data_IF_690010854038
#
_entry.id   IF_690010854038
#
_cell.length_a   1.000
_cell.length_b   1.000
_cell.length_c   1.000
_cell.angle_alpha   90.00
_cell.angle_beta   90.00
_cell.angle_gamma   90.00
#
_symmetry.space_group_name_H-M   'P 1'
#
loop_
_entity.id
_entity.type
_entity.pdbx_description
1 polymer ?
#
# COMPACT_ATOMS: atom_id res chain seq x y z
N UNK A 1 -10.45 -20.44 -12.75
CA UNK A 1 -8.87 -21.65 -13.08
C UNK A 1 -8.89 -21.85 -14.29
N UNK A 2 -7.62 -22.15 -13.97
CA UNK A 2 -6.67 -22.64 -15.65
C UNK A 2 -7.04 -24.42 -15.41
N UNK A 3 -7.93 -25.10 -16.20
CA UNK A 3 -8.34 -26.52 -15.87
C UNK A 3 -7.01 -27.14 -17.26
N UNK A 4 -6.49 -26.41 -17.96
CA UNK A 4 -5.65 -26.51 -19.66
C UNK A 4 -5.25 -25.42 -19.58
N UNK A 5 -3.71 -25.81 -20.36
CA UNK A 5 -2.83 -24.50 -21.09
C UNK A 5 -2.68 -25.45 -22.76
N UNK A 6 -2.78 -24.82 -23.43
CA UNK A 6 -4.18 -23.35 -23.84
C UNK A 6 -5.10 -23.66 -23.10
N UNK A 7 -5.83 -22.85 -22.95
CA UNK A 7 -7.03 -22.89 -22.39
C UNK A 7 -8.33 -21.72 -23.69
N UNK A 8 -9.20 -22.20 -24.10
CA UNK A 8 -9.93 -21.30 -24.46
C UNK A 8 -10.82 -20.27 -23.98
N UNK A 9 -11.17 -19.10 -23.69
CA UNK A 9 -12.13 -18.36 -23.56
C UNK A 9 -12.83 -17.58 -24.48
N UNK A 10 -14.05 -17.81 -24.04
CA UNK A 10 -15.21 -16.39 -25.01
C UNK A 10 -15.81 -15.23 -24.32
N UNK A 11 -15.59 -14.27 -24.53
CA UNK A 11 -15.73 -12.92 -24.54
C UNK A 11 -15.74 -11.72 -25.58
N UNK A 12 -16.91 -10.64 -25.21
CA UNK A 12 -17.00 -9.88 -26.12
C UNK A 12 -16.05 -8.95 -26.88
N UNK A 13 -16.05 -8.58 -27.83
CA UNK A 13 -15.01 -7.44 -28.61
C UNK A 13 -14.98 -6.24 -27.58
N UNK A 14 -13.69 -5.87 -27.41
CA UNK A 14 -13.19 -5.09 -26.05
C UNK A 14 -11.81 -5.18 -25.93
N UNK A 15 -11.38 -4.27 -25.23
CA UNK A 15 -10.28 -4.14 -24.57
C UNK A 15 -9.76 -4.67 -22.70
N UNK A 16 -8.89 -5.73 -22.61
CA UNK A 16 -9.19 -7.00 -21.68
C UNK A 16 -7.52 -6.59 -21.00
N UNK A 17 -7.33 -6.58 -19.65
CA UNK A 17 -6.11 -7.05 -19.01
C UNK A 17 -6.16 -8.42 -18.57
N UNK A 18 -5.59 -9.07 -18.77
CA UNK A 18 -5.76 -11.09 -18.86
C UNK A 18 -4.32 -10.95 -17.87
N UNK A 19 -5.23 -11.33 -16.09
CA UNK A 19 -4.17 -11.46 -14.94
C UNK A 19 -4.13 -13.10 -15.13
N UNK A 20 -2.83 -13.80 -14.58
CA UNK A 20 -3.34 -15.22 -14.18
C UNK A 20 -1.84 -15.53 -12.91
N UNK A 21 -2.73 -16.11 -12.60
CA UNK A 21 -2.19 -16.20 -10.61
C UNK A 21 -1.97 -18.04 -10.69
N UNK A 22 -1.06 -18.16 -10.14
CA UNK A 22 -0.98 -19.53 -9.48
C UNK A 22 0.01 -20.58 -8.86
N UNK A 23 -0.09 -21.28 -7.76
CA UNK A 23 0.75 -21.83 -6.35
C UNK A 23 1.96 -22.42 -7.20
N UNK A 24 2.97 -22.46 -6.79
CA UNK A 24 3.93 -23.44 -7.21
C UNK A 24 4.28 -24.81 -6.70
N UNK A 25 4.09 -26.02 -7.17
CA UNK A 25 4.05 -27.07 -6.23
C UNK A 25 5.47 -27.27 -5.52
N UNK A 26 4.82 -27.54 -4.36
CA UNK A 26 6.02 -27.79 -3.54
C UNK A 26 6.64 -26.54 -2.72
N UNK A 27 6.36 -25.42 -2.86
CA UNK A 27 6.70 -24.19 -2.25
C UNK A 27 5.39 -23.34 -1.48
N UNK A 28 5.13 -23.59 -0.23
CA UNK A 28 4.08 -23.14 0.09
C UNK A 28 3.93 -21.85 0.01
N UNK A 29 5.12 -20.93 0.15
CA UNK A 29 5.25 -19.05 0.29
C UNK A 29 5.16 -18.76 -1.61
N UNK A 30 5.05 -19.64 -2.52
CA UNK A 30 5.80 -18.90 -3.89
C UNK A 30 4.92 -18.81 -4.52
N UNK A 31 4.53 -18.06 -5.51
CA UNK A 31 3.14 -18.04 -6.60
C UNK A 31 4.17 -17.46 -7.85
N UNK A 32 2.97 -17.79 -8.79
CA UNK A 32 3.27 -17.74 -10.53
C UNK A 32 2.63 -16.60 -10.24
N UNK A 33 2.53 -15.45 -11.14
CA UNK A 33 2.02 -14.33 -11.30
C UNK A 33 2.44 -13.63 -12.67
N UNK A 34 1.61 -13.38 -13.60
CA UNK A 34 1.61 -12.68 -14.47
C UNK A 34 0.55 -11.90 -15.25
N UNK A 35 0.74 -10.69 -15.56
CA UNK A 35 -0.67 -10.13 -16.48
C UNK A 35 -0.12 -9.69 -17.83
N UNK A 36 -1.27 -9.16 -19.01
CA UNK A 36 -0.85 -8.81 -20.24
C UNK A 36 -2.54 -8.34 -21.05
N UNK A 37 -2.15 -7.02 -21.49
CA UNK A 37 -2.94 -6.63 -21.94
C UNK A 37 -3.36 -7.02 -23.65
N UNK A 38 -5.16 -6.95 -23.70
CA UNK A 38 -5.05 -7.35 -25.46
C UNK A 38 -6.39 -6.22 -25.39
N UNK A 39 -6.16 -6.16 -26.96
CA UNK A 39 -7.46 -5.73 -27.76
C UNK A 39 -8.34 -6.75 -28.45
N UNK A 40 -9.25 -7.23 -28.11
CA UNK A 40 -9.89 -8.62 -28.66
C UNK A 40 -10.94 -7.80 -29.30
N UNK A 41 -10.25 -7.94 -30.74
CA UNK A 41 -11.80 -7.70 -31.51
C UNK A 41 -12.17 -9.11 -32.84
N UNK A 42 -10.93 -9.99 -32.73
CA UNK A 42 -10.59 -11.47 -33.12
C UNK A 42 -10.10 -12.71 -32.39
N UNK A 43 -10.29 -13.94 -32.70
CA UNK A 43 -9.76 -15.03 -32.37
C UNK A 43 -7.86 -14.59 -32.08
N UNK A 44 -7.69 -14.26 -30.90
CA UNK A 44 -6.48 -13.51 -30.27
C UNK A 44 -5.68 -14.69 -29.70
N UNK A 45 -4.51 -15.44 -30.02
CA UNK A 45 -4.08 -15.55 -28.61
C UNK A 45 -2.90 -15.08 -27.99
N UNK A 46 -3.08 -15.34 -26.82
CA UNK A 46 -2.91 -14.60 -25.47
C UNK A 46 -1.96 -14.98 -24.89
N UNK A 47 -0.38 -14.75 -24.83
CA UNK A 47 0.55 -15.11 -23.99
C UNK A 47 0.45 -14.52 -22.37
N UNK A 48 0.80 -15.01 -21.46
CA UNK A 48 0.87 -14.49 -20.36
C UNK A 48 2.31 -15.30 -19.48
N UNK A 49 3.31 -14.09 -19.52
CA UNK A 49 4.68 -14.51 -18.89
C UNK A 49 4.34 -14.52 -17.23
N UNK A 50 4.67 -15.71 -17.02
CA UNK A 50 4.27 -16.14 -15.39
C UNK A 50 6.14 -15.80 -14.66
N UNK A 51 5.59 -14.89 -13.59
CA UNK A 51 7.13 -14.75 -12.60
C UNK A 51 7.07 -15.63 -11.19
N UNK A 52 8.00 -16.12 -11.04
CA UNK A 52 7.43 -16.71 -9.39
C UNK A 52 7.87 -15.41 -8.46
N UNK A 53 6.99 -15.06 -7.65
CA UNK A 53 6.58 -14.38 -6.56
C UNK A 53 6.75 -15.26 -5.08
N UNK A 54 7.74 -14.49 -4.99
CA UNK A 54 7.38 -15.23 -2.68
C UNK A 54 6.55 -14.22 -2.21
N UNK A 55 5.40 -14.85 -1.60
CA UNK A 55 5.04 -14.54 -0.13
C UNK A 55 5.72 -13.35 0.70
N UNK A 56 5.30 -12.32 0.97
CA UNK A 56 6.27 -11.85 2.40
C UNK A 56 5.56 -12.18 3.60
N UNK A 57 6.37 -12.00 4.44
CA UNK A 57 5.69 -12.16 5.99
C UNK A 57 5.29 -11.02 6.55
N UNK A 58 5.89 -9.56 6.28
CA UNK A 58 5.00 -8.23 6.70
C UNK A 58 4.19 -7.83 5.44
N UNK A 59 3.08 -7.75 5.23
CA UNK A 59 2.08 -7.11 4.48
C UNK A 59 0.72 -6.12 4.80
N UNK A 60 0.93 -5.14 3.96
CA UNK A 60 -0.68 -4.42 4.45
C UNK A 60 -1.82 -5.50 4.50
N UNK A 61 -2.45 -4.99 5.73
CA UNK A 61 -3.80 -5.78 6.11
C UNK A 61 -5.35 -5.07 5.48
N UNK A 62 -5.01 -3.62 6.05
CA UNK A 62 -5.89 -2.64 5.99
C UNK A 62 -5.52 -1.22 5.39
N UNK A 63 -6.01 -0.32 3.92
CA UNK A 63 -5.58 0.81 4.46
C UNK A 63 -6.64 1.48 3.91
N UNK A 64 -6.83 2.69 4.59
CA UNK A 64 -8.31 3.78 4.96
C UNK A 64 -7.11 4.95 4.48
N UNK A 65 -7.34 4.94 2.72
CA UNK A 65 -6.79 6.86 2.35
C UNK A 65 -8.22 7.49 1.39
N UNK A 66 -9.13 6.71 1.68
CA UNK A 66 -10.07 7.65 0.91
C UNK A 66 -10.91 9.00 1.61
N UNK A 67 -10.69 9.04 2.95
CA UNK A 67 -11.01 10.06 4.01
C UNK A 67 -12.53 9.96 4.16
N UNK A 68 -13.33 9.98 5.08
CA UNK A 68 -14.52 10.06 5.85
C UNK A 68 -15.09 11.58 5.87
N UNK A 69 -14.42 12.47 6.06
CA UNK A 69 -15.08 13.47 5.87
C UNK A 69 -14.59 14.85 5.08
N UNK A 70 -14.79 15.13 4.97
CA UNK A 70 -14.40 16.54 3.13
C UNK A 70 -13.68 17.14 3.53
N UNK A 71 -12.47 17.05 3.46
CA UNK A 71 -11.18 18.22 3.35
C UNK A 71 -10.47 17.78 4.96
N UNK A 72 -11.00 17.12 5.44
CA UNK A 72 -10.44 16.73 6.87
C UNK A 72 -8.81 15.72 6.87
N UNK A 73 -9.24 14.50 6.26
CA UNK A 73 -8.17 13.43 5.46
C UNK A 73 -6.79 13.57 6.73
N UNK A 74 -7.11 13.97 7.83
CA UNK A 74 -6.13 13.18 8.93
C UNK A 74 -6.46 12.03 9.26
N UNK A 75 -7.68 11.23 9.30
CA UNK A 75 -7.50 9.82 9.51
C UNK A 75 -7.68 8.64 8.80
N UNK A 76 -6.85 8.99 7.86
CA UNK A 76 -5.83 8.29 7.29
C UNK A 76 -5.09 7.07 8.08
N UNK A 77 -5.07 5.71 7.80
CA UNK A 77 -4.75 4.50 8.64
C UNK A 77 -4.14 3.01 7.95
N UNK A 78 -3.24 2.82 8.41
CA UNK A 78 -2.34 1.48 8.19
C UNK A 78 -2.63 0.13 8.77
N UNK A 79 -2.92 -0.57 8.56
CA UNK A 79 -2.54 -1.99 9.15
C UNK A 79 -1.72 -2.61 8.55
N UNK A 80 -0.53 -3.23 9.12
CA UNK A 80 0.04 -4.38 8.24
C UNK A 80 0.20 -5.50 9.63
N UNK A 81 0.15 -6.71 8.64
CA UNK A 81 -0.07 -8.08 9.46
C UNK A 81 1.47 -8.73 8.96
N UNK A 82 1.75 -9.30 10.17
CA UNK A 82 2.31 -10.45 10.30
C UNK A 82 2.05 -11.69 9.72
N UNK A 83 1.66 -11.97 8.28
CA UNK A 83 1.42 -13.15 7.97
C UNK A 83 1.90 -14.44 7.59
N UNK A 84 2.91 -14.68 8.14
CA UNK A 84 4.31 -15.40 8.39
C UNK A 84 4.07 -16.60 9.78
N UNK A 85 4.27 -17.52 9.91
CA UNK A 85 4.35 -18.61 11.12
C UNK A 85 5.41 -18.01 11.96
N UNK A 86 6.57 -17.47 11.57
CA UNK A 86 7.78 -16.79 11.90
C UNK A 86 7.45 -15.40 12.69
N UNK A 87 8.18 -15.12 13.94
CA UNK A 87 8.58 -13.70 14.80
C UNK A 87 8.60 -12.89 13.53
N UNK A 88 8.35 -11.72 13.10
CA UNK A 88 9.00 -10.86 11.96
C UNK A 88 9.16 -9.13 13.17
N UNK A 89 10.15 -9.08 12.52
CA UNK A 89 10.36 -7.14 13.34
C UNK A 89 10.12 -6.28 12.43
N UNK A 90 9.38 -5.05 13.02
CA UNK A 90 9.09 -3.92 12.22
C UNK A 90 10.42 -3.35 12.46
N UNK A 91 11.20 -3.08 12.87
CA UNK A 91 12.37 -2.48 13.12
C UNK A 91 12.86 -2.41 12.01
N UNK A 92 13.02 -1.01 11.23
CA UNK A 92 13.38 -0.51 9.95
C UNK A 92 12.97 -0.91 8.95
N UNK A 93 11.29 -1.46 8.78
CA UNK A 93 10.72 -1.36 8.00
C UNK A 93 10.49 0.08 7.32
N UNK A 94 10.17 0.11 6.26
CA UNK A 94 10.04 1.73 5.69
C UNK A 94 8.72 1.74 5.17
N UNK A 95 7.93 2.80 4.98
CA UNK A 95 6.51 3.02 4.61
C UNK A 95 6.71 3.88 3.96
N UNK A 96 6.12 4.00 2.45
CA UNK A 96 6.37 5.29 1.47
C UNK A 96 5.08 4.92 0.80
N UNK A 97 4.83 6.68 -0.10
CA UNK A 97 3.67 6.63 -0.92
C UNK A 97 4.54 6.64 -2.64
N UNK A 98 4.98 6.09 -3.50
CA UNK A 98 5.67 6.54 -4.36
C UNK A 98 4.94 7.62 -5.35
N UNK A 99 5.22 7.95 -6.14
CA UNK A 99 4.45 8.90 -7.44
C UNK A 99 3.98 7.31 -8.35
N UNK A 100 2.93 7.65 -8.79
CA UNK A 100 2.24 6.48 -9.49
C UNK A 100 0.65 7.18 -9.79
N UNK A 101 -0.52 5.91 -9.83
CA UNK A 101 -1.95 6.46 -9.90
C UNK A 101 -2.31 7.39 -11.08
N UNK A 102 -1.76 7.15 -12.26
CA UNK A 102 -2.11 7.86 -13.21
C UNK A 102 -2.31 7.07 -14.75
N UNK A 103 -2.90 8.28 -15.48
CA UNK A 103 -3.47 7.06 -16.70
C UNK A 103 -2.46 6.69 -17.60
N UNK A 104 -1.39 7.46 -17.59
CA UNK A 104 -0.15 7.21 -18.16
C UNK A 104 1.42 6.92 -17.79
N UNK A 105 2.26 6.21 -17.87
CA UNK A 105 3.48 6.33 -17.34
C UNK A 105 4.43 7.35 -16.73
N UNK A 106 5.05 7.11 -15.38
CA UNK A 106 4.83 8.22 -14.88
C UNK A 106 6.17 8.61 -15.12
N UNK A 107 7.55 9.61 -15.09
CA UNK A 107 8.22 9.99 -15.54
C UNK A 107 9.97 8.99 -15.01
N UNK A 108 9.61 8.36 -14.21
CA UNK A 108 10.60 7.05 -14.19
C UNK A 108 10.41 6.14 -15.09
N UNK A 109 8.99 5.60 -14.94
CA UNK A 109 8.94 4.52 -16.61
C UNK A 109 8.99 4.87 -17.24
N UNK A 110 8.37 6.27 -17.92
CA UNK A 110 8.49 6.87 -19.26
C UNK A 110 10.39 6.77 -19.49
N UNK A 111 11.50 6.95 -18.08
CA UNK A 111 13.16 7.05 -19.01
C UNK A 111 13.41 5.92 -18.32
N UNK A 112 12.98 4.76 -17.99
CA UNK A 112 13.95 3.15 -18.05
C UNK A 112 13.55 3.02 -16.03
N UNK A 113 13.64 3.47 -15.67
CA UNK A 113 13.75 3.28 -14.24
C UNK A 113 12.12 2.70 -13.38
N UNK A 114 12.02 2.10 -13.93
CA UNK A 114 10.37 1.35 -13.67
C UNK A 114 10.53 0.99 -12.52
N UNK A 115 11.79 -0.07 -12.03
CA UNK A 115 12.39 -0.81 -11.00
C UNK A 115 12.82 -0.03 -9.66
N UNK A 116 12.22 1.42 -10.01
CA UNK A 116 12.67 2.69 -8.58
C UNK A 116 11.45 2.95 -8.37
N UNK A 117 10.77 3.08 -7.46
CA UNK A 117 9.76 3.44 -6.52
C UNK A 117 10.15 4.65 -5.78
N UNK A 118 10.15 6.18 -6.30
CA UNK A 118 10.23 7.40 -5.94
C UNK A 118 8.92 8.11 -4.93
N UNK A 119 9.27 8.12 -4.29
CA UNK A 119 8.63 8.75 -2.83
C UNK A 119 7.75 10.06 -3.62
N UNK A 120 6.66 9.87 -3.57
CA UNK A 120 5.61 11.05 -4.16
C UNK A 120 5.58 12.60 -3.08
N UNK A 121 5.59 13.19 -3.63
CA UNK A 121 4.96 14.40 -2.89
C UNK A 121 4.47 14.00 -1.34
N UNK A 122 6.03 14.51 -0.26
CA UNK A 122 5.61 14.13 1.46
C UNK A 122 6.62 13.38 2.06
N UNK A 123 6.58 12.45 2.19
CA UNK A 123 7.60 11.77 3.45
C UNK A 123 7.71 10.37 3.00
N UNK A 124 8.69 9.96 3.12
CA UNK A 124 8.74 8.69 3.36
C UNK A 124 9.15 8.04 5.42
N UNK A 125 8.48 7.18 5.52
CA UNK A 125 8.67 6.90 7.04
C UNK A 125 9.14 5.49 7.83
N UNK A 126 9.40 5.45 8.73
CA UNK A 126 10.44 3.65 8.89
C UNK A 126 10.03 3.96 10.35
N UNK A 127 9.48 2.33 10.63
CA UNK A 127 10.16 1.88 12.01
C UNK A 127 11.31 2.39 12.62
N UNK A 128 11.68 2.93 14.00
CA UNK A 128 12.56 2.63 14.92
C UNK A 128 13.17 1.42 15.50
N UNK A 129 13.98 1.19 15.73
CA UNK A 129 14.45 0.05 16.19
C UNK A 129 16.02 -0.47 15.89
N UNK A 130 16.85 -1.30 16.56
CA UNK A 130 18.15 -1.94 15.93
C UNK A 130 17.76 -3.29 15.27
N UNK A 131 16.76 -3.74 14.56
CA UNK A 131 16.62 -5.18 14.18
C UNK A 131 15.90 -5.70 15.13
N UNK A 132 15.47 -6.14 16.26
CA UNK A 132 14.94 -6.86 16.83
C UNK A 132 14.18 -6.12 18.06
N UNK A 133 13.80 -4.94 18.37
CA UNK A 133 13.18 -4.05 19.74
C UNK A 133 11.60 -4.46 19.24
N UNK A 134 11.36 -4.20 18.37
CA UNK A 134 9.90 -4.67 17.76
C UNK A 134 8.99 -5.86 17.25
N UNK A 135 9.12 -6.69 17.97
CA UNK A 135 8.72 -8.12 17.26
C UNK A 135 7.24 -8.40 16.79
N UNK A 136 6.69 -8.50 16.23
CA UNK A 136 5.32 -9.14 15.69
C UNK A 136 5.11 -10.24 15.57
N UNK A 137 4.41 -11.08 16.61
CA UNK A 137 3.87 -12.73 16.48
C UNK A 137 3.46 -12.83 14.95
N UNK A 138 3.30 -14.05 14.68
CA UNK A 138 2.36 -14.87 13.35
C UNK A 138 0.96 -14.65 13.62
N UNK A 139 0.79 -13.92 12.59
CA UNK A 139 -1.17 -13.42 13.10
C UNK A 139 -1.32 -12.15 13.54
N UNK A 140 -0.32 -11.21 14.47
CA UNK A 140 -0.57 -9.56 14.75
C UNK A 140 -0.70 -8.86 13.75
N UNK A 141 -1.20 -7.63 14.09
CA UNK A 141 -1.12 -6.54 13.47
C UNK A 141 -0.96 -5.49 13.65
N UNK A 142 -0.38 -4.42 13.59
CA UNK A 142 -0.40 -2.73 13.95
C UNK A 142 -1.24 -1.98 13.40
N UNK A 143 -1.82 -1.24 13.86
CA UNK A 143 -2.39 -0.06 13.64
C UNK A 143 -1.80 1.38 13.59
N UNK A 144 -1.41 1.68 12.44
CA UNK A 144 -0.41 2.82 12.06
C UNK A 144 -1.56 4.16 12.08
N UNK A 145 -1.76 5.11 12.37
CA UNK A 145 -2.45 6.05 11.90
C UNK A 145 -1.97 7.36 11.82
N UNK A 146 -2.30 8.82 11.06
CA UNK A 146 -1.79 9.53 10.40
C UNK A 146 -1.65 10.61 12.03
N UNK A 147 -3.12 10.65 12.56
CA UNK A 147 -3.02 10.99 14.02
C UNK A 147 -3.51 10.55 15.04
N UNK A 148 -3.27 9.76 15.96
CA UNK A 148 -3.37 8.70 16.99
C UNK A 148 -4.59 9.54 17.65
N UNK A 149 -5.34 10.09 17.01
CA UNK A 149 -7.01 10.63 18.22
C UNK A 149 -8.44 9.92 17.78
N UNK A 150 -9.27 10.28 18.44
CA UNK A 150 -10.44 10.09 17.85
C UNK A 150 -11.20 11.53 17.10
N UNK A 151 -11.16 11.02 15.66
CA UNK A 151 -11.20 11.71 14.94
C UNK A 151 -12.72 12.05 14.54
N UNK A 152 -13.70 11.05 15.60
CA UNK A 152 -15.61 11.72 15.78
C UNK A 152 -15.11 13.06 16.12
N UNK A 153 -14.17 13.01 17.43
CA UNK A 153 -14.57 14.32 18.41
C UNK A 153 -13.57 15.27 17.96
N UNK A 154 -12.97 15.49 16.39
CA UNK A 154 -12.08 16.27 15.70
C UNK A 154 -13.06 17.84 15.38
N UNK A 155 -14.55 17.83 15.84
CA UNK A 155 -14.83 18.91 16.17
C UNK A 155 -14.87 19.99 17.15
N UNK A 156 -14.14 19.36 18.27
CA UNK A 156 -13.98 19.64 19.51
C UNK A 156 -14.69 20.05 20.63
N UNK A 157 -15.31 20.97 20.93
CA UNK A 157 -16.66 21.21 21.52
C UNK A 157 -18.02 21.95 21.14
N UNK A 158 -17.70 22.18 19.72
CA UNK A 158 -18.83 22.34 18.75
C UNK A 158 -19.72 21.27 18.33
N UNK A 159 -20.53 21.30 19.58
CA UNK A 159 -21.80 19.93 19.26
C UNK A 159 -22.69 20.17 17.87
N UNK A 160 -22.49 21.10 17.50
CA UNK A 160 -23.27 21.53 16.16
C UNK A 160 -22.70 20.88 14.86
N UNK A 161 -21.04 20.46 15.09
CA UNK A 161 -20.38 19.51 13.98
C UNK A 161 -20.01 18.22 14.34
N UNK A 162 -20.88 17.82 15.19
CA UNK A 162 -20.29 16.13 15.85
C UNK A 162 -20.86 15.62 14.49
N UNK A 163 -22.34 15.80 14.23
CA UNK A 163 -22.55 14.90 13.36
C UNK A 163 -21.89 14.70 11.68
N UNK A 164 -20.85 15.70 11.53
CA UNK A 164 -19.66 15.77 10.61
C UNK A 164 -19.06 15.09 10.53
N UNK A 165 -18.50 14.78 11.21
CA UNK A 165 -17.57 13.33 11.87
C UNK A 165 -18.22 12.32 12.76
N UNK A 166 -18.93 12.28 12.67
CA UNK A 166 -19.67 10.66 12.89
C UNK A 166 -19.00 9.34 12.33
N UNK A 167 -18.72 9.80 10.90
CA UNK A 167 -18.02 8.69 10.25
C UNK A 167 -16.98 8.20 10.57
N UNK A 168 -16.01 9.34 10.96
CA UNK A 168 -14.59 9.49 11.10
C UNK A 168 -14.17 7.81 12.40
N UNK A 169 -13.09 7.39 11.60
CA UNK A 169 -12.55 6.44 12.67
C UNK A 169 -12.50 7.60 14.20
N UNK A 170 -11.96 6.18 14.79
CA UNK A 170 -11.47 6.77 16.34
C UNK A 170 -10.12 5.83 15.92
N UNK A 171 -8.81 6.47 16.33
CA UNK A 171 -7.56 5.87 16.13
C UNK A 171 -6.89 6.47 17.57
N UNK A 172 -7.39 6.62 18.41
CA UNK A 172 -7.23 6.70 19.66
C UNK A 172 -5.69 5.32 20.22
N UNK A 173 -6.28 4.96 19.78
CA UNK A 173 -5.68 3.50 20.75
C UNK A 173 -4.62 2.53 18.82
N UNK A 174 -4.42 3.42 18.19
CA UNK A 174 -3.31 3.47 16.98
C UNK A 174 -1.92 2.67 17.82
N UNK A 175 -1.38 1.96 17.23
CA UNK A 175 0.27 1.27 18.20
C UNK A 175 1.09 2.36 17.60
N UNK A 176 1.18 2.80 16.75
CA UNK A 176 1.84 3.66 16.09
C UNK A 176 1.51 4.94 15.25
N UNK A 177 2.18 6.16 15.42
CA UNK A 177 1.53 7.39 14.62
C UNK A 177 2.50 7.83 13.61
N UNK A 178 2.29 8.68 12.42
CA UNK A 178 2.82 8.95 11.52
C UNK A 178 3.23 10.83 11.51
N UNK A 179 3.85 10.97 12.86
CA UNK A 179 3.71 12.23 13.25
C UNK A 179 5.14 13.12 12.06
N UNK A 180 4.71 14.20 11.14
CA UNK A 180 5.49 14.90 10.69
C UNK A 180 6.40 15.63 11.70
N UNK A 181 7.63 15.48 11.84
CA UNK A 181 8.33 16.45 12.79
C UNK A 181 8.79 17.50 11.95
N UNK A 182 8.77 17.84 10.77
CA UNK A 182 9.09 18.50 9.91
C UNK A 182 7.88 19.73 9.52
N UNK A 183 6.77 19.17 10.01
CA UNK A 183 5.87 20.33 9.67
C UNK A 183 5.15 20.84 11.39
N UNK A 184 5.50 22.29 11.56
CA UNK A 184 5.05 22.89 12.70
C UNK A 184 3.63 22.86 13.13
N UNK A 185 2.47 22.66 12.15
CA UNK A 185 1.52 22.20 12.34
C UNK A 185 0.90 21.22 12.40
N UNK A 186 1.94 19.54 12.39
CA UNK A 186 1.43 18.33 12.42
C UNK A 186 1.39 18.42 14.21
N UNK A 187 0.11 17.71 14.34
CA UNK A 187 0.30 16.90 16.10
C UNK A 187 0.62 15.68 16.47
N UNK A 188 1.63 15.99 17.48
CA UNK A 188 2.47 14.86 18.21
C UNK A 188 1.22 14.48 19.33
N UNK A 189 0.62 13.15 18.86
CA UNK A 189 -0.46 12.40 19.81
C UNK A 189 0.26 11.41 20.95
N UNK A 190 -0.43 10.70 21.37
CA UNK A 190 0.01 10.15 22.41
C UNK A 190 0.45 8.14 22.14
N UNK A 191 0.79 8.21 21.21
CA UNK A 191 1.18 6.95 20.42
C UNK A 191 2.75 7.20 20.18
N UNK A 192 3.70 5.95 19.89
CA UNK A 192 4.68 5.73 19.05
C UNK A 192 4.89 6.47 17.95
N UNK A 193 6.26 7.12 17.35
CA UNK A 193 5.85 7.61 16.69
C UNK A 193 6.81 6.87 15.27
N UNK A 194 6.51 6.89 14.08
CA UNK A 194 7.51 6.80 13.13
C UNK A 194 8.18 7.53 12.78
N UNK A 195 9.54 7.00 12.47
CA UNK A 195 10.59 8.10 11.99
C UNK A 195 10.79 8.95 10.48
N UNK A 196 10.28 10.16 10.17
CA UNK A 196 10.54 10.76 9.17
C UNK A 196 11.71 10.45 8.41
N UNK A 197 12.26 9.42 7.41
CA UNK A 197 13.61 9.44 7.12
C UNK A 197 13.75 10.28 5.89
N UNK A 198 13.13 10.71 4.94
CA UNK A 198 12.74 11.61 4.12
C UNK A 198 12.01 12.69 4.01
N UNK A 199 11.87 13.43 3.60
CA UNK A 199 10.77 14.62 2.83
C UNK A 199 11.63 15.70 2.18
N UNK A 200 10.23 15.50 1.08
CA UNK A 200 10.49 16.22 -0.23
C UNK A 200 9.47 17.50 -0.28
N UNK A 201 8.35 17.79 -0.01
CA UNK A 201 7.55 18.83 0.92
C UNK A 201 7.07 19.34 2.40
N UNK A 202 7.76 20.54 3.17
CA UNK A 202 7.55 20.21 3.90
C UNK A 202 6.25 21.25 4.82
N UNK A 203 5.42 21.09 3.42
CA UNK A 203 4.01 21.58 3.81
C UNK A 203 2.76 20.71 3.53
N UNK A 204 2.83 19.14 3.67
CA UNK A 204 2.56 18.05 3.90
C UNK A 204 1.73 17.93 5.45
N UNK A 205 0.55 17.96 5.61
CA UNK A 205 0.46 17.91 6.98
C UNK A 205 -0.43 16.68 6.88
N UNK A 206 -0.11 15.53 6.22
CA UNK A 206 -0.49 14.25 6.68
C UNK A 206 0.26 13.09 5.54
N UNK A 207 0.34 11.85 5.64
CA UNK A 207 1.13 11.24 5.18
C UNK A 207 0.58 10.26 3.74
N UNK A 208 0.85 10.21 3.06
CA UNK A 208 -0.07 9.48 1.55
C UNK A 208 -1.14 9.58 1.15
N UNK A 209 -1.70 11.25 1.58
CA UNK A 209 -2.49 11.44 0.89
C UNK A 209 -2.97 11.17 -0.27
N UNK A 210 -4.15 10.32 -0.10
CA UNK A 210 -4.34 10.24 -1.71
C UNK A 210 -6.34 9.43 -2.08
N UNK A 211 -6.78 10.91 -1.85
CA UNK A 211 -8.46 10.35 -1.70
C UNK A 211 -8.99 9.67 -2.89
N UNK A 212 -8.03 9.99 -3.78
CA UNK A 212 -8.75 9.66 -5.48
C UNK A 212 -7.85 8.48 -5.33
N UNK A 213 -7.24 7.89 -4.60
CA UNK A 213 -6.16 6.75 -5.15
C UNK A 213 -5.02 7.20 -4.84
N UNK A 214 -3.99 6.17 -4.18
CA UNK A 214 -2.47 5.99 -3.83
C UNK A 214 -1.71 5.04 -4.04
N UNK A 215 -0.76 4.85 -4.47
CA UNK A 215 0.04 3.44 -4.31
C UNK A 215 1.15 3.27 -2.82
N UNK A 216 1.50 2.53 -2.26
CA UNK A 216 1.94 2.44 -1.02
C UNK A 216 2.85 1.10 -0.98
N UNK A 217 3.83 1.26 -0.34
CA UNK A 217 5.26 0.40 -0.39
C UNK A 217 5.39 -0.14 0.98
N UNK A 218 5.71 -0.92 1.67
CA UNK A 218 6.37 -2.21 2.67
C UNK A 218 7.71 -2.16 1.55
N UNK A 219 9.18 -2.09 2.61
CA UNK A 219 10.25 -2.17 1.94
C UNK A 219 11.44 -2.35 3.21
N UNK A 220 12.12 -3.54 3.21
CA UNK A 220 13.01 -3.54 4.23
C UNK A 220 14.18 -3.78 3.37
N UNK A 221 15.18 -2.61 3.59
CA UNK A 221 16.63 -2.61 3.08
C UNK A 221 17.66 -4.21 4.05
N UNK A 222 18.57 -4.71 3.09
CA UNK A 222 19.60 -5.13 3.20
C UNK A 222 19.96 -5.26 4.79
N UNK A 223 20.60 -6.57 5.76
CA UNK A 223 21.02 -6.52 6.84
C UNK A 223 22.33 -5.49 6.83
N UNK A 224 22.27 -4.72 7.93
CA UNK A 224 23.25 -3.63 8.45
C UNK A 224 23.13 -2.15 7.45
N UNK A 225 22.21 -2.31 6.79
CA UNK A 225 21.54 -0.85 5.99
C UNK A 225 20.33 -0.49 7.14
N UNK A 226 20.41 0.67 7.90
CA UNK A 226 19.42 0.80 8.49
C UNK A 226 19.08 2.43 7.35
N UNK A 227 17.14 2.77 8.09
CA UNK A 227 16.67 3.49 6.70
C UNK A 227 16.99 5.03 6.58
N UNK A 228 17.90 5.56 7.80
CA UNK A 228 18.40 6.74 7.85
C UNK A 228 20.18 6.88 6.88
N UNK A 229 20.60 5.88 7.20
CA UNK A 229 22.04 5.64 6.68
C UNK A 229 21.47 5.28 4.96
N UNK A 230 20.44 4.85 4.38
CA UNK A 230 20.22 4.17 3.13
C UNK A 230 19.60 6.15 2.28
N UNK A 231 18.71 6.62 3.10
CA UNK A 231 18.43 8.10 3.01
C UNK A 231 19.46 8.65 2.75
N UNK A 232 20.52 9.08 3.39
CA UNK A 232 22.02 9.64 3.48
C UNK A 232 22.41 9.17 2.29
N UNK A 233 23.03 8.43 1.63
CA UNK A 233 23.54 7.82 0.19
C UNK A 233 23.10 9.18 -0.85
N UNK A 234 23.94 9.53 -1.45
CA UNK A 234 23.75 10.25 -2.33
C UNK A 234 23.33 9.32 -3.63
N UNK A 235 23.06 8.35 -3.79
CA UNK A 235 22.77 7.47 -4.83
C UNK A 235 21.70 7.09 -4.15
N UNK A 236 20.71 7.43 -3.47
CA UNK A 236 19.32 6.95 -2.81
C UNK A 236 18.49 8.11 -3.45
N UNK A 237 18.81 9.08 -3.61
CA UNK A 237 18.34 10.33 -3.73
C UNK A 237 18.38 11.04 -5.34
N UNK A 238 17.50 11.19 -5.95
CA UNK A 238 17.47 11.64 -7.49
C UNK A 238 16.12 12.91 -7.83
N UNK A 239 16.74 13.14 -8.97
CA UNK A 239 15.40 14.12 -9.38
C UNK A 239 14.81 13.44 -10.65
N UNK A 240 13.72 14.16 -10.38
CA UNK A 240 12.83 13.46 -11.53
C UNK A 240 13.59 13.41 -13.00
N UNK A 241 13.40 11.93 -13.49
CA UNK A 241 14.62 11.93 -14.88
C UNK A 241 13.20 12.44 -15.93
N UNK A 242 14.41 12.87 -17.22
CA UNK A 242 13.62 13.50 -18.47
C UNK A 242 13.03 14.75 -18.07
N UNK A 243 13.64 15.49 -17.19
CA UNK A 243 13.22 17.02 -16.91
C UNK A 243 14.81 17.80 -16.37
N UNK A 244 15.14 18.91 -16.60
CA UNK A 244 16.02 19.53 -16.20
C UNK A 244 16.14 20.45 -14.85
N UNK A 245 14.66 20.77 -14.26
CA UNK A 245 14.62 20.77 -12.68
C UNK A 245 15.05 19.76 -11.69
N UNK A 246 15.63 20.33 -10.87
CA UNK A 246 15.90 20.08 -9.84
C UNK A 246 15.50 21.27 -8.68
N UNK A 247 14.48 21.36 -8.91
CA UNK A 247 13.63 21.77 -7.42
C UNK A 247 12.99 20.97 -6.22
N UNK A 248 12.87 19.63 -6.70
CA UNK A 248 12.32 18.79 -6.00
C UNK A 248 13.37 17.33 -6.15
N UNK A 249 13.90 16.74 -5.01
CA UNK A 249 14.36 15.49 -4.96
C UNK A 249 13.40 14.51 -4.60
N UNK A 250 13.63 13.60 -5.25
CA UNK A 250 13.03 11.68 -4.52
C UNK A 250 13.67 10.55 -3.73
N UNK A 251 13.93 10.32 -2.73
CA UNK A 251 13.99 9.25 -2.04
C UNK A 251 13.73 8.07 -3.00
N UNK A 252 14.10 7.35 -3.84
CA UNK A 252 13.77 5.78 -4.49
C UNK A 252 14.30 4.34 -3.96
N UNK A 253 13.05 3.66 -3.89
CA UNK A 253 12.92 2.80 -3.26
C UNK A 253 13.16 1.26 -4.32
N UNK A 254 14.23 0.91 -4.51
CA UNK A 254 14.09 -0.33 -5.47
C UNK A 254 13.33 -1.16 -5.41
N UNK A 255 12.59 -1.91 -6.51
CA UNK A 255 11.92 -3.46 -6.49
C UNK A 255 12.54 -4.29 -5.48
N UNK A 256 13.92 -4.33 -5.59
CA UNK A 256 14.43 -5.69 -4.80
C UNK A 256 14.46 -5.70 -3.40
N UNK A 257 13.96 -4.11 -2.92
CA UNK A 257 13.83 -4.23 -1.67
C UNK A 257 12.31 -4.17 -1.27
N UNK A 258 11.30 -4.12 -2.11
CA UNK A 258 10.17 -4.13 -1.75
C UNK A 258 9.59 -5.68 -0.91
N UNK A 259 8.78 -5.63 -0.07
CA UNK A 259 7.90 -6.52 0.57
C UNK A 259 6.75 -6.88 -0.04
N UNK A 260 5.76 -5.57 0.27
CA UNK A 260 4.58 -5.70 -0.03
C UNK A 260 4.28 -3.81 -0.95
N UNK A 261 3.33 -4.23 -1.52
CA UNK A 261 3.13 -3.23 -2.30
C UNK A 261 1.57 -3.26 -3.11
N UNK A 262 0.73 -2.00 -2.73
CA UNK A 262 -0.76 -1.85 -3.23
C UNK A 262 -0.42 -0.80 -3.95
N UNK A 263 -0.94 -1.09 -5.31
CA UNK A 263 -1.72 0.21 -6.28
C UNK A 263 -3.20 0.34 -6.06
N UNK A 264 -3.77 1.73 -5.20
CA UNK A 264 -5.12 2.00 -5.22
C UNK A 264 -5.62 2.77 -6.43
N UNK A 265 -6.18 2.84 -7.22
CA UNK A 265 -6.35 3.66 -8.67
C UNK A 265 -8.16 4.25 -7.94
N UNK A 266 -7.90 5.59 -8.41
CA UNK A 266 -9.64 6.49 -8.56
C UNK A 266 -10.85 5.83 -9.20
N UNK A 267 -11.88 5.25 -8.53
CA UNK A 267 -13.05 4.54 -8.99
C UNK A 267 -13.73 4.99 -10.58
N UNK A 268 -13.37 6.16 -10.08
CA UNK A 268 -13.93 6.96 -11.30
C UNK A 268 -13.05 7.11 -12.92
N UNK A 269 -11.59 6.57 -12.42
CA UNK A 269 -10.55 6.25 -13.58
C UNK A 269 -10.99 4.95 -14.12
N UNK A 270 -11.38 5.45 -15.99
CA UNK A 270 -11.80 4.47 -16.61
C UNK A 270 -9.91 3.66 -17.34
N UNK A 271 -9.21 4.59 -17.23
CA UNK A 271 -7.33 3.82 -17.79
C UNK A 271 -6.54 3.86 -16.62
N UNK A 272 -6.00 2.94 -15.65
CA UNK A 272 -4.80 2.59 -14.71
C UNK A 272 -3.98 2.57 -15.54
N UNK A 273 -2.75 3.39 -15.38
CA UNK A 273 -1.27 2.96 -15.80
C UNK A 273 -0.76 2.23 -14.45
N UNK A 274 -0.48 0.82 -14.29
CA UNK A 274 0.48 0.36 -12.97
C UNK A 274 1.27 1.16 -12.95
N UNK A 275 1.57 0.90 -11.74
CA UNK A 275 2.45 1.99 -10.64
C UNK A 275 3.89 1.01 -10.23
N UNK A 276 3.88 -0.21 -10.41
CA UNK A 276 4.33 -1.32 -9.74
C UNK A 276 5.04 -2.37 -10.81
N UNK A 277 5.77 -2.89 -10.92
CA UNK A 277 6.07 -3.82 -11.70
C UNK A 277 5.30 -5.03 -11.41
N UNK A 278 4.78 -6.29 -11.99
CA UNK A 278 3.92 -7.45 -12.11
C UNK A 278 4.38 -8.05 -10.67
N UNK A 279 5.58 -8.50 -10.61
CA UNK A 279 6.16 -9.31 -9.19
C UNK A 279 5.95 -8.25 -8.33
N UNK A 280 5.78 -6.97 -8.43
CA UNK A 280 5.63 -6.54 -6.97
C UNK A 280 3.81 -6.36 -6.74
N UNK A 281 3.46 -5.83 -7.43
CA UNK A 281 2.11 -5.93 -8.13
C UNK A 281 1.50 -5.59 -9.24
N UNK A 282 1.10 -6.94 -9.68
CA UNK A 282 0.58 -7.34 -10.63
C UNK A 282 -0.84 -6.55 -11.56
N UNK A 283 -1.71 -6.04 -10.48
CA UNK A 283 -2.78 -5.39 -11.01
C UNK A 283 -3.33 -4.22 -9.72
N UNK A 284 -3.17 -3.35 -9.62
CA UNK A 284 -3.64 -2.14 -8.68
C UNK A 284 -5.55 -2.86 -8.50
N UNK A 285 -5.67 -2.27 -7.13
CA UNK A 285 -7.26 -2.63 -6.71
C UNK A 285 -7.88 -1.02 -6.81
N UNK A 286 -9.23 -1.49 -7.35
CA UNK A 286 -10.62 -0.08 -7.36
C UNK A 286 -9.85 0.66 -5.89
N UNK A 287 -9.89 1.69 -5.79
CA UNK A 287 -9.89 2.37 -4.66
C UNK A 287 -11.58 2.73 -4.67
N UNK A 288 -11.82 3.29 -3.13
CA UNK A 288 -13.31 3.83 -2.65
C UNK A 288 -13.95 5.02 -3.33
N UNK A 289 -14.64 5.78 -3.41
CA UNK A 289 -15.11 6.91 -3.78
C UNK A 289 -14.50 7.58 -2.58
N UNK A 290 -14.37 9.29 -2.80
CA UNK A 290 -14.03 10.39 -2.15
C UNK A 290 -14.82 10.65 -0.82
N UNK A 291 -13.98 10.81 0.40
CA UNK A 291 -14.94 10.79 1.57
C UNK A 291 -16.29 9.83 1.52
N UNK A 292 -15.76 8.76 1.38
CA UNK A 292 -16.69 7.16 1.83
C UNK A 292 -17.17 6.87 2.93
N UNK A 293 -16.10 7.00 3.52
CA UNK A 293 -15.91 6.73 5.04
C UNK A 293 -15.42 4.83 4.78
N UNK A 294 -14.50 4.19 3.84
CA UNK A 294 -14.91 3.12 3.81
C UNK A 294 -13.16 2.82 3.49
N UNK A 295 -12.71 1.68 3.51
CA UNK A 295 -11.27 1.08 3.55
C UNK A 295 -11.57 0.25 2.14
N UNK A 296 -10.32 -0.43 2.24
CA UNK A 296 -9.73 -1.35 1.38
C UNK A 296 -8.88 -2.58 2.20
N UNK A 297 -9.72 -4.00 2.48
CA UNK A 297 -9.10 -4.53 3.07
C UNK A 297 -8.48 -5.77 2.45
N UNK A 298 -7.47 -6.53 2.43
CA UNK A 298 -6.74 -7.62 2.35
C UNK A 298 -7.92 -8.81 2.78
N UNK A 299 -7.98 -9.73 1.51
CA UNK A 299 -9.25 -10.77 1.96
C UNK A 299 -8.24 -11.93 2.33
N UNK A 300 -9.00 -12.08 3.73
CA UNK A 300 -9.44 -13.84 4.31
C UNK A 300 -9.17 -14.81 3.38
N UNK A 301 -7.96 -15.63 3.34
CA UNK A 301 -8.23 -16.95 2.90
C UNK A 301 -8.51 -18.55 3.87
N UNK A 302 -8.53 -18.23 5.12
CA UNK A 302 -8.16 -19.13 6.12
C UNK A 302 -8.28 -18.48 7.34
N UNK A 303 -8.94 -19.16 8.40
CA UNK A 303 -9.18 -18.89 9.70
C UNK A 303 -8.70 -20.28 10.24
N UNK A 304 -8.03 -19.94 11.61
CA UNK A 304 -7.21 -21.76 11.81
C UNK A 304 -7.06 -21.07 13.71
N UNK A 305 -7.48 -21.67 14.50
CA UNK A 305 -7.26 -21.11 15.77
C UNK A 305 -7.77 -19.96 16.26
N UNK A 306 -8.66 -18.96 15.78
CA UNK A 306 -9.03 -17.89 15.71
C UNK A 306 -7.60 -17.19 15.09
N UNK A 307 -6.33 -17.19 14.21
CA UNK A 307 -5.97 -16.86 13.31
C UNK A 307 -6.27 -16.73 11.83
N UNK A 308 -6.54 -15.30 11.43
CA UNK A 308 -6.91 -15.88 10.18
C UNK A 308 -5.72 -15.50 8.85
N UNK A 309 -5.27 -15.69 7.96
CA UNK A 309 -4.59 -15.86 6.55
C UNK A 309 -5.05 -15.04 5.86
N UNK A 310 -3.81 -14.15 5.24
CA UNK A 310 -4.36 -13.30 4.02
C UNK A 310 -4.13 -13.82 2.96
N UNK A 311 -4.70 -13.38 2.00
CA UNK A 311 -4.10 -13.78 0.60
C UNK A 311 -3.05 -12.59 0.48
N UNK A 312 -2.02 -12.98 -0.42
CA UNK A 312 -1.05 -12.51 -0.93
C UNK A 312 -0.55 -13.28 -2.25
N UNK A 313 -0.80 -12.26 -3.11
CA UNK A 313 -0.36 -13.06 -4.89
C UNK A 313 0.60 -12.00 -5.30
N UNK A 314 1.06 -10.97 -4.76
CA UNK A 314 1.48 -9.45 -5.65
C UNK A 314 0.40 -9.17 -6.68
N UNK A 315 -0.45 -9.30 -6.47
CA UNK A 315 -2.01 -8.77 -7.51
C UNK A 315 -2.58 -7.78 -6.16
N UNK A 316 -3.26 -6.57 -6.27
CA UNK A 316 -3.70 -6.06 -5.36
C UNK A 316 -5.39 -5.99 -5.57
N UNK A 317 -5.89 -5.97 -7.05
CA UNK A 317 -6.91 -6.30 -7.60
C UNK A 317 -7.44 -7.94 -7.30
N UNK A 318 -6.41 -8.64 -7.28
CA UNK A 318 -7.00 -10.09 -6.67
C UNK A 318 -6.88 -10.22 -4.90
N UNK A 319 -6.04 -9.71 -4.09
CA UNK A 319 -5.71 -9.81 -3.10
C UNK A 319 -6.64 -9.03 -1.90
N UNK A 320 -7.50 -7.64 -2.36
CA UNK A 320 -7.95 -6.62 -1.95
C UNK A 320 -9.58 -6.73 -1.90
N UNK A 321 -10.37 -6.41 -1.10
CA UNK A 321 -11.71 -6.60 -1.19
C UNK A 321 -11.81 -4.28 -0.86
N UNK A 322 -12.61 -3.73 -2.01
CA UNK A 322 -12.94 -2.55 -1.19
C UNK A 322 -14.02 -2.08 -0.94
N UNK A 323 -14.73 -1.25 -0.59
CA UNK A 323 -16.03 -0.95 0.09
C UNK A 323 -16.23 -1.49 1.69
N UNK A 324 -14.71 -1.48 2.29
CA UNK A 324 -14.89 -2.56 3.36
C UNK A 324 -15.55 -1.02 4.72
N UNK A 325 -16.44 -1.36 5.64
CA UNK A 325 -16.29 -0.99 6.68
C UNK A 325 -14.65 -0.19 7.58
N UNK A 326 -14.75 0.84 8.14
CA UNK A 326 -13.99 1.33 8.77
C UNK A 326 -13.95 0.49 10.60
N UNK A 327 -12.98 -0.53 10.65
CA UNK A 327 -12.69 -1.14 11.57
C UNK A 327 -11.30 -0.63 12.01
N UNK A 328 -11.19 -0.23 12.32
CA UNK A 328 -9.17 -0.19 12.50
C UNK A 328 -9.17 -0.94 14.20
N UNK A 329 -7.93 -1.84 13.92
CA UNK A 329 -7.54 -2.70 15.23
C UNK A 329 -8.55 -3.85 14.90
N UNK A 330 -9.42 -4.05 13.82
CA UNK A 330 -10.46 -5.27 14.28
C UNK A 330 -9.50 -6.49 13.65
N UNK A 331 -9.61 -7.61 14.48
CA UNK A 331 -9.38 -8.85 13.98
C UNK A 331 -10.05 -9.80 13.17
N UNK A 332 -10.43 -9.92 11.75
CA UNK A 332 -11.50 -10.66 11.09
C UNK A 332 -11.73 -12.28 11.69
N UNK A 333 -13.00 -12.40 11.79
CA UNK A 333 -13.76 -13.81 11.92
C UNK A 333 -14.47 -14.46 11.12
N UNK A 334 -13.93 -14.14 9.87
CA UNK A 334 -14.77 -14.50 8.69
C UNK A 334 -14.16 -15.02 7.75
N UNK A 335 -13.96 -15.49 6.64
CA UNK A 335 -13.57 -16.35 5.85
C UNK A 335 -14.12 -15.33 4.80
N UNK A 336 -13.21 -14.92 3.42
CA UNK A 336 -13.83 -14.07 2.37
C UNK A 336 -14.13 -15.03 1.01
N UNK A 337 -15.17 -14.71 0.14
CA UNK A 337 -15.44 -15.48 -1.03
C UNK A 337 -14.47 -14.68 -2.37
#
# INVERSE_FOLDING_TARGET
>A
SLDANPKEIELPQGQYKVTVTGKVADEAKAYLSGSTSVDLYANTPVTVNLQKVMQSSLIFKTIHNSGSKQYYMHESYFEIVNNSDEVQYLDNLILTAPTGNQQTANAWQANGYEDLYACGQGSVVAFPGNGHDYPLQPGESVLIANDATNHKLAYGEDASQAADYASCPDLSNADWEIYLDYNANDVDYDAPNLKTIFYNNQYMFAFGLGVSGRSYVLAKLPEGMTPEAYAALESSVMYEPGTSSTSMSYLVIPSKYVLDAVDIYDPETENHYPTFLPQDDATGVKGNPMYSAKCIRRKVTKIENGRPYYQDTNNSAADFLSDQPLTPGETPTSVDE
#
